data_IF_447941123275
#
_entry.id   IF_447941123275
#
_cell.length_a   1.000
_cell.length_b   1.000
_cell.length_c   1.000
_cell.angle_alpha   90.00
_cell.angle_beta   90.00
_cell.angle_gamma   90.00
#
_symmetry.space_group_name_H-M   'P 1'
#
loop_
_entity.id
_entity.type
_entity.pdbx_description
1 polymer ?
#
# COMPACT_ATOMS: atom_id res chain seq x y z
N UNK A 1 -20.95 2.05 8.49
CA UNK A 1 -20.45 1.80 7.84
C UNK A 1 -20.17 3.32 7.06
N UNK A 2 -18.45 3.51 7.54
CA UNK A 2 -17.85 4.74 6.58
C UNK A 2 -17.67 4.31 5.08
N UNK A 3 -17.65 5.17 3.89
CA UNK A 3 -17.11 5.28 3.12
C UNK A 3 -16.31 6.23 2.74
N UNK A 4 -15.22 5.78 2.59
CA UNK A 4 -14.12 6.84 2.01
C UNK A 4 -14.03 6.55 0.18
N UNK A 5 -14.02 7.67 -0.19
CA UNK A 5 -13.34 7.17 -2.10
C UNK A 5 -11.69 8.56 -2.20
N UNK A 6 -11.01 8.22 -2.31
CA UNK A 6 -9.82 8.54 -2.94
C UNK A 6 -9.19 8.38 -3.77
N UNK A 7 -8.33 8.63 -4.71
CA UNK A 7 -7.67 8.82 -6.41
C UNK A 7 -6.35 7.83 -5.62
N UNK A 8 -6.37 7.36 -6.33
CA UNK A 8 -5.34 5.74 -6.61
C UNK A 8 -4.33 6.01 -7.40
N UNK A 9 -3.66 7.08 -7.77
CA UNK A 9 -2.27 7.07 -8.69
C UNK A 9 -1.78 6.06 -8.65
N UNK A 10 -1.48 5.23 -9.80
CA UNK A 10 -0.45 4.04 -9.55
C UNK A 10 1.09 4.53 -8.83
N UNK A 11 1.91 3.91 -8.80
CA UNK A 11 3.22 4.47 -7.36
C UNK A 11 3.81 2.92 -6.97
N UNK A 12 5.06 2.95 -7.02
CA UNK A 12 6.13 1.92 -6.87
C UNK A 12 6.18 1.64 -5.48
N UNK A 13 6.39 -0.14 -5.57
CA UNK A 13 6.46 -0.69 -3.41
C UNK A 13 6.82 0.38 -2.67
N UNK A 14 8.42 1.01 -2.99
CA UNK A 14 9.00 2.19 -2.72
C UNK A 14 8.32 2.92 -2.21
N UNK A 15 7.69 4.01 -2.90
CA UNK A 15 7.06 5.34 -2.73
C UNK A 15 5.64 5.06 -1.38
N UNK A 16 4.95 3.82 -2.18
CA UNK A 16 4.16 3.02 -1.07
C UNK A 16 4.67 2.87 0.24
N UNK A 17 5.95 2.62 0.33
CA UNK A 17 6.89 2.24 1.99
C UNK A 17 6.95 3.82 2.46
N UNK A 18 7.52 4.40 1.75
CA UNK A 18 6.93 5.91 2.05
C UNK A 18 5.92 6.59 2.53
N UNK A 19 4.67 6.50 1.99
CA UNK A 19 3.54 7.16 2.38
C UNK A 19 2.84 6.44 3.46
N UNK A 20 3.49 5.14 3.90
CA UNK A 20 2.87 4.13 4.90
C UNK A 20 3.31 4.98 5.93
N UNK A 21 5.35 5.18 6.07
CA UNK A 21 5.57 5.80 7.71
C UNK A 21 5.34 7.03 7.45
N UNK A 22 5.02 8.12 6.39
CA UNK A 22 4.84 8.94 6.37
C UNK A 22 3.21 9.44 7.04
N UNK A 23 2.25 9.01 7.14
CA UNK A 23 1.38 8.65 7.53
C UNK A 23 0.83 8.03 8.30
N UNK A 24 1.98 7.34 9.15
CA UNK A 24 1.85 6.60 10.67
C UNK A 24 0.96 5.64 10.46
N UNK A 25 0.32 4.74 9.51
CA UNK A 25 -0.76 4.51 9.34
C UNK A 25 -0.04 2.52 9.84
N UNK A 26 -0.72 1.53 9.95
CA UNK A 26 -0.40 0.14 9.87
C UNK A 26 -0.35 -0.46 8.41
N UNK A 27 -1.20 -0.22 7.79
CA UNK A 27 -1.10 -0.40 6.45
C UNK A 27 -1.80 0.33 5.51
N UNK A 28 -1.12 0.18 4.24
CA UNK A 28 -1.31 1.28 3.16
C UNK A 28 -1.92 1.01 1.53
N UNK A 29 -3.37 1.14 1.35
CA UNK A 29 -3.85 0.28 -0.48
C UNK A 29 -3.31 0.94 -0.95
N UNK A 30 -2.63 0.56 -2.17
CA UNK A 30 -2.11 1.00 -3.50
C UNK A 30 -2.15 0.19 -4.46
N UNK A 31 -2.38 1.47 -5.73
CA UNK A 31 -2.30 0.77 -7.13
C UNK A 31 -0.31 0.56 -7.36
N UNK A 32 0.06 -0.80 -7.59
CA UNK A 32 1.35 -1.04 -8.13
C UNK A 32 1.50 -1.14 -8.94
N UNK A 33 2.59 0.43 -9.56
CA UNK A 33 2.82 0.84 -10.76
C UNK A 33 3.36 -0.68 -12.04
N UNK A 34 4.09 -1.45 -11.19
CA UNK A 34 4.51 -2.67 -12.02
C UNK A 34 3.60 -3.53 -12.56
N UNK A 35 2.43 -3.32 -11.88
CA UNK A 35 1.41 -4.32 -12.11
C UNK A 35 -0.15 -3.97 -12.71
N UNK A 36 0.14 -2.50 -12.09
CA UNK A 36 -1.90 -1.91 -12.53
C UNK A 36 -2.83 -2.67 -11.87
N UNK A 37 -1.87 -3.14 -10.57
CA UNK A 37 -3.04 -4.59 -10.09
C UNK A 37 -2.91 -3.23 -8.49
N UNK A 38 -4.03 -3.50 -7.32
CA UNK A 38 -4.00 -2.84 -6.28
C UNK A 38 -3.31 -3.63 -5.70
N UNK A 39 -2.73 -3.23 -4.53
CA UNK A 39 -1.52 -3.87 -3.45
C UNK A 39 -1.85 -3.67 -2.24
N UNK A 40 -1.25 -4.59 -1.41
CA UNK A 40 -1.54 -3.66 0.18
C UNK A 40 -0.03 -3.61 0.99
N UNK A 41 0.22 -2.85 1.17
CA UNK A 41 1.60 -3.05 1.69
C UNK A 41 1.58 -2.88 3.70
N UNK A 42 1.94 -3.51 4.83
CA UNK A 42 1.61 -3.37 5.75
C UNK A 42 3.26 -3.94 6.60
N UNK A 43 2.52 -2.72 8.16
CA UNK A 43 4.35 -3.20 8.62
C UNK A 43 4.36 -4.17 9.38
N UNK A 44 5.06 -4.83 9.62
CA UNK A 44 5.07 -5.95 10.54
C UNK A 44 6.06 -5.48 11.53
N UNK A 45 6.03 -6.61 12.67
CA UNK A 45 6.17 -6.41 13.71
C UNK A 45 7.84 -6.60 14.26
N UNK A 46 8.58 -7.41 13.22
CA UNK A 46 10.15 -7.40 12.90
C UNK A 46 10.90 -5.89 12.52
N UNK A 47 9.82 -4.70 12.16
CA UNK A 47 10.57 -3.62 11.99
C UNK A 47 10.33 -3.78 10.41
N UNK A 48 9.97 -4.73 9.53
CA UNK A 48 9.77 -5.06 8.19
C UNK A 48 8.74 -4.65 7.48
N UNK A 49 8.26 -5.06 6.60
CA UNK A 49 7.49 -4.83 5.88
C UNK A 49 6.84 -6.14 5.03
N UNK A 50 5.33 -6.03 4.77
CA UNK A 50 4.80 -6.99 3.85
C UNK A 50 3.70 -6.63 3.25
N UNK A 51 4.15 -7.24 1.76
CA UNK A 51 3.14 -6.89 0.49
C UNK A 51 2.13 -8.00 0.35
N UNK A 52 0.80 -7.61 0.16
CA UNK A 52 0.04 -8.35 0.20
C UNK A 52 -0.44 -7.96 -2.23
N UNK A 53 -0.53 -8.97 -2.86
CA UNK A 53 -0.79 -8.91 -3.88
C UNK A 53 -1.89 -9.71 -4.49
N UNK A 54 -2.92 -9.58 -5.31
CA UNK A 54 -3.63 -10.01 -5.64
C UNK A 54 -3.07 -11.18 -6.61
N UNK A 55 -3.83 -12.25 -6.93
CA UNK A 55 -3.09 -13.64 -7.60
C UNK A 55 -3.20 -13.27 -9.46
N UNK A 56 -4.76 -12.50 -9.48
CA UNK A 56 -4.50 -12.01 -11.18
C UNK A 56 -4.59 -10.66 -11.36
#
# INVERSE_FOLDING_TARGET
VRVKRFSMKPMSVEEAMLQLELLGHSFFVFTNAETDRINVIYARKDGNFGLIEPDR
#
